data_IF_308995940244
#
_entry.id   IF_308995940244
#
_cell.length_a   1.000
_cell.length_b   1.000
_cell.length_c   1.000
_cell.angle_alpha   90.00
_cell.angle_beta   90.00
_cell.angle_gamma   90.00
#
_symmetry.space_group_name_H-M   'P 1'
#
loop_
_entity.id
_entity.type
_entity.pdbx_description
1 polymer ?
#
# COMPACT_ATOMS: atom_id res chain seq x y z
N UNK A 1 -10.02 1.68 -24.83
CA UNK A 1 -10.72 0.22 -23.87
C UNK A 1 -9.53 -0.57 -23.02
N UNK A 2 -10.11 -0.65 -21.57
CA UNK A 2 -9.53 -1.42 -20.50
C UNK A 2 -8.91 -2.56 -20.78
N UNK A 3 -7.33 -2.24 -20.51
CA UNK A 3 -6.45 -3.60 -21.06
C UNK A 3 -6.69 -4.67 -19.14
N UNK A 4 -7.83 -5.22 -19.05
CA UNK A 4 -7.94 -5.84 -17.63
C UNK A 4 -6.75 -7.19 -18.63
N UNK A 5 -6.61 -7.80 -17.10
CA UNK A 5 -5.95 -9.34 -17.42
C UNK A 5 -6.71 -10.05 -16.88
N UNK A 6 -7.07 -11.22 -18.09
CA UNK A 6 -8.25 -12.10 -18.04
C UNK A 6 -7.72 -12.80 -16.80
N UNK A 7 -8.88 -14.02 -16.08
CA UNK A 7 -9.13 -13.84 -14.41
C UNK A 7 -8.18 -15.22 -14.27
N UNK A 8 -8.24 -16.23 -15.85
CA UNK A 8 -7.41 -17.73 -15.77
C UNK A 8 -5.66 -16.81 -15.92
N UNK A 9 -5.04 -15.76 -16.22
CA UNK A 9 -3.99 -15.27 -16.46
C UNK A 9 -3.63 -14.52 -14.99
N UNK A 10 -4.67 -14.27 -14.35
CA UNK A 10 -4.30 -13.38 -12.87
C UNK A 10 -4.34 -15.02 -11.98
N UNK A 11 -4.88 -16.07 -12.02
CA UNK A 11 -5.12 -16.96 -11.18
C UNK A 11 -3.62 -17.80 -11.50
N UNK A 12 -3.16 -17.65 -13.03
CA UNK A 12 -1.66 -18.80 -13.18
C UNK A 12 -0.68 -17.78 -12.25
N UNK A 13 -0.56 -16.04 -12.23
CA UNK A 13 0.53 -15.44 -11.69
C UNK A 13 0.01 -15.97 -10.29
N UNK A 14 -0.79 -15.46 -9.66
CA UNK A 14 -0.84 -15.63 -8.21
C UNK A 14 -0.26 -17.36 -8.13
N UNK A 15 -0.86 -18.08 -8.62
CA UNK A 15 -0.25 -19.67 -8.08
C UNK A 15 1.78 -19.74 -8.44
N UNK A 16 1.53 -19.07 -9.25
CA UNK A 16 3.23 -18.86 -9.60
C UNK A 16 4.18 -17.92 -8.30
N UNK A 17 3.69 -16.86 -8.05
CA UNK A 17 3.81 -15.93 -6.65
C UNK A 17 3.79 -16.92 -5.67
N UNK A 18 2.45 -17.71 -5.27
CA UNK A 18 3.05 -18.76 -4.32
C UNK A 18 3.87 -19.83 -4.24
N UNK A 19 3.78 -20.31 -5.39
CA UNK A 19 5.18 -21.15 -5.62
C UNK A 19 6.54 -20.77 -4.50
N UNK A 20 6.70 -19.14 -5.67
CA UNK A 20 7.80 -18.43 -5.27
C UNK A 20 7.57 -18.20 -4.17
N UNK A 21 7.20 -18.25 -3.09
CA UNK A 21 6.79 -17.22 -1.70
C UNK A 21 7.19 -18.80 -1.19
N UNK A 22 6.69 -20.15 -0.74
CA UNK A 22 6.84 -20.93 -0.75
C UNK A 22 8.49 -21.63 -0.84
N UNK A 23 8.94 -21.39 -2.02
CA UNK A 23 10.18 -22.20 -2.16
C UNK A 23 11.24 -20.78 -1.27
N UNK A 24 10.92 -19.80 -0.86
CA UNK A 24 12.09 -18.49 -0.22
C UNK A 24 11.68 -18.96 1.07
N UNK A 25 10.09 -19.49 1.71
CA UNK A 25 10.16 -19.95 3.42
C UNK A 25 11.10 -20.89 4.10
N UNK A 26 11.79 -21.85 3.00
CA UNK A 26 12.77 -22.51 3.92
C UNK A 26 13.75 -22.23 3.94
N UNK A 27 14.05 -20.72 3.85
CA UNK A 27 15.28 -19.98 4.37
C UNK A 27 15.35 -19.16 4.80
N UNK A 28 14.21 -18.43 5.68
CA UNK A 28 13.83 -17.04 6.05
C UNK A 28 14.86 -16.70 7.15
N UNK A 29 15.74 -17.60 7.35
CA UNK A 29 16.53 -16.74 8.43
C UNK A 29 17.57 -16.10 7.92
N UNK A 30 17.96 -16.30 6.33
CA UNK A 30 18.89 -15.88 5.67
C UNK A 30 18.02 -14.80 4.64
N UNK A 31 16.98 -13.79 4.76
CA UNK A 31 16.20 -13.29 4.21
C UNK A 31 15.84 -12.31 5.01
N UNK A 32 16.16 -10.46 4.75
CA UNK A 32 16.42 -9.28 4.75
C UNK A 32 14.48 -8.71 4.65
N UNK A 33 14.21 -8.29 5.09
CA UNK A 33 13.57 -7.15 4.44
C UNK A 33 14.03 -5.93 3.90
N UNK A 34 13.34 -5.66 2.49
CA UNK A 34 13.94 -4.55 1.37
C UNK A 34 12.88 -3.86 1.43
N UNK A 35 13.79 -2.71 2.17
CA UNK A 35 12.91 -0.76 1.45
C UNK A 35 13.90 -0.72 0.14
N UNK A 36 12.61 -0.12 -0.83
CA UNK A 36 13.07 -0.09 -2.08
C UNK A 36 13.28 1.51 -2.05
N UNK A 37 14.12 2.42 -2.30
CA UNK A 37 14.03 3.68 -2.40
C UNK A 37 13.65 4.09 -4.20
N UNK A 38 12.75 5.43 -3.99
CA UNK A 38 12.31 6.13 -4.85
C UNK A 38 12.33 5.59 -6.28
N UNK A 39 11.68 5.79 -7.03
CA UNK A 39 11.70 5.95 -8.57
C UNK A 39 11.03 6.27 -9.67
N UNK A 40 10.85 6.77 -10.79
CA UNK A 40 9.56 7.84 -11.51
C UNK A 40 8.73 8.32 -10.91
N UNK A 41 7.77 7.17 -10.32
CA UNK A 41 6.24 7.52 -9.89
C UNK A 41 6.47 7.72 -8.53
N UNK A 42 7.38 7.52 -7.42
CA UNK A 42 7.14 8.17 -6.24
C UNK A 42 8.27 9.12 -5.97
N UNK A 43 8.96 9.52 -6.80
CA UNK A 43 10.05 10.16 -6.95
C UNK A 43 10.73 9.93 -6.31
N UNK A 44 12.19 11.03 -5.74
CA UNK A 44 13.24 10.16 -5.65
C UNK A 44 13.58 9.90 -4.08
N UNK A 45 13.26 10.47 -3.51
CA UNK A 45 13.27 10.37 -2.01
C UNK A 45 11.85 9.53 -1.45
N UNK A 46 10.96 9.43 -1.84
CA UNK A 46 10.06 8.60 -1.37
C UNK A 46 10.27 6.69 -1.37
N UNK A 47 10.71 6.50 -0.19
CA UNK A 47 11.12 4.54 -0.09
C UNK A 47 9.39 4.23 0.09
N UNK A 48 9.69 2.79 -0.78
CA UNK A 48 8.81 2.33 -0.39
C UNK A 48 9.18 0.36 0.15
N UNK A 49 8.15 0.10 0.80
CA UNK A 49 8.09 -1.29 1.33
C UNK A 49 6.60 -1.94 0.85
N UNK A 50 6.71 -3.04 0.23
CA UNK A 50 5.51 -3.57 -0.45
C UNK A 50 5.65 -5.45 -0.29
N UNK A 51 4.40 -6.14 -0.01
CA UNK A 51 3.82 -6.93 -0.17
C UNK A 51 3.72 -7.58 -1.50
N UNK A 52 3.47 -9.02 -1.75
CA UNK A 52 3.16 -9.76 -2.93
C UNK A 52 1.16 -9.25 -3.51
N UNK A 53 1.62 -8.29 -4.52
CA UNK A 53 -0.09 -8.25 -4.92
C UNK A 53 -0.96 -9.36 -5.31
N UNK A 54 -2.44 -9.38 -4.73
CA UNK A 54 -3.15 -10.46 -4.88
C UNK A 54 -2.54 -11.32 -3.65
N UNK A 55 -1.48 -11.91 -2.99
CA UNK A 55 -1.65 -12.96 -3.08
C UNK A 55 -1.54 -12.33 -1.15
N UNK A 56 -0.99 -11.00 -0.81
CA UNK A 56 -1.11 -10.42 0.31
C UNK A 56 -2.29 -9.22 0.78
N UNK A 57 -3.05 -9.57 -0.72
CA UNK A 57 -4.20 -8.69 -0.30
C UNK A 57 -5.71 -9.22 0.35
N UNK A 58 -6.14 -9.35 1.75
CA UNK A 58 -6.81 -10.26 2.40
C UNK A 58 -8.46 -9.97 2.04
N UNK A 59 -8.88 -8.25 1.42
CA UNK A 59 -9.94 -8.18 0.47
C UNK A 59 -9.60 -7.94 -0.74
N UNK A 60 -9.00 -8.70 -1.85
CA UNK A 60 -8.66 -8.53 -3.36
C UNK A 60 -9.57 -8.91 -3.74
N UNK A 61 -10.73 -8.24 -4.39
CA UNK A 61 -12.01 -8.53 -5.00
C UNK A 61 -12.22 -7.79 -6.28
N UNK A 62 -12.90 -6.64 -6.44
CA UNK A 62 -13.05 -6.22 -7.47
C UNK A 62 -11.81 -5.49 -8.14
N UNK A 63 -10.70 -4.88 -7.19
CA UNK A 63 -9.59 -4.64 -8.00
C UNK A 63 -8.91 -5.65 -8.69
N UNK A 64 -8.99 -6.58 -8.28
CA UNK A 64 -7.93 -8.21 -8.86
C UNK A 64 -7.54 -8.30 -10.71
N UNK A 65 -8.78 -7.96 -10.90
CA UNK A 65 -8.36 -8.12 -12.51
C UNK A 65 -8.31 -6.40 -13.46
N UNK A 66 -7.62 -5.72 -12.67
CA UNK A 66 -7.46 -4.27 -12.95
C UNK A 66 -6.11 -3.90 -12.18
N UNK A 67 -5.30 -4.93 -11.32
CA UNK A 67 -4.66 -5.05 -10.46
C UNK A 67 -2.81 -4.30 -11.39
N UNK A 68 -3.03 -3.00 -11.10
CA UNK A 68 -1.78 -2.44 -12.35
C UNK A 68 -0.11 -3.21 -11.71
N UNK A 69 -0.41 -3.35 -10.32
CA UNK A 69 0.80 -4.34 -9.45
C UNK A 69 1.26 -5.30 -10.08
N UNK A 70 0.41 -6.34 -10.22
CA UNK A 70 0.07 -7.73 -10.93
C UNK A 70 0.86 -7.20 -12.32
N UNK A 71 0.35 -6.22 -13.36
CA UNK A 71 1.18 -6.21 -14.38
C UNK A 71 2.21 -5.87 -14.65
N UNK A 72 2.86 -4.54 -13.30
CA UNK A 72 4.04 -4.41 -13.33
C UNK A 72 4.98 -5.42 -13.03
N UNK A 73 4.40 -6.07 -11.95
CA UNK A 73 5.46 -7.48 -11.82
C UNK A 73 5.85 -8.65 -12.83
N UNK A 74 5.00 -8.22 -14.02
CA UNK A 74 5.43 -9.14 -15.57
C UNK A 74 6.70 -8.32 -16.15
N UNK A 75 6.99 -6.73 -15.81
CA UNK A 75 7.85 -6.38 -15.91
C UNK A 75 8.99 -6.03 -15.94
N UNK A 76 8.89 -6.48 -14.18
CA UNK A 76 10.52 -5.89 -13.42
C UNK A 76 10.33 -7.16 -12.11
N UNK A 77 11.20 -8.27 -12.69
CA UNK A 77 10.99 -9.37 -12.08
C UNK A 77 12.02 -9.31 -11.06
N UNK A 78 12.80 -8.44 -10.47
CA UNK A 78 13.34 -8.01 -9.22
C UNK A 78 12.33 -7.71 -8.31
N UNK A 79 11.74 -6.66 -8.43
CA UNK A 79 10.79 -6.02 -8.15
C UNK A 79 9.94 -7.25 -7.39
N UNK A 80 9.36 -8.49 -7.73
CA UNK A 80 9.06 -9.48 -7.44
C UNK A 80 9.69 -10.19 -6.41
N UNK A 81 10.89 -10.45 -6.66
CA UNK A 81 11.74 -11.34 -5.59
C UNK A 81 11.64 -10.28 -4.31
N UNK A 82 11.92 -9.18 -4.45
CA UNK A 82 12.22 -8.41 -2.77
C UNK A 82 10.80 -8.36 -2.28
N UNK A 83 9.71 -8.14 -3.12
CA UNK A 83 8.06 -8.43 -2.64
C UNK A 83 8.39 -9.68 -1.84
N UNK A 84 8.45 -10.80 -2.49
CA UNK A 84 8.31 -11.69 -2.28
C UNK A 84 8.85 -12.11 -0.43
N UNK A 85 10.39 -11.96 -0.78
CA UNK A 85 10.88 -11.62 0.61
C UNK A 85 10.49 -11.38 1.85
N UNK A 86 10.16 -10.15 1.19
CA UNK A 86 9.06 -9.11 2.66
C UNK A 86 7.35 -9.94 2.70
N UNK A 87 7.04 -10.36 2.11
CA UNK A 87 5.72 -11.33 2.09
C UNK A 87 6.04 -12.64 3.04
N UNK A 88 7.36 -12.87 2.95
CA UNK A 88 7.49 -14.10 3.50
C UNK A 88 8.45 -14.11 4.69
N UNK A 89 9.18 -13.05 5.13
CA UNK A 89 9.28 -12.56 6.62
C UNK A 89 7.91 -12.30 7.37
N UNK A 90 7.29 -11.40 6.77
CA UNK A 90 5.65 -10.83 7.25
C UNK A 90 5.03 -11.78 7.67
N UNK A 91 4.78 -13.04 6.95
CA UNK A 91 4.22 -14.19 7.60
C UNK A 91 4.40 -14.98 8.68
N UNK A 92 6.04 -14.96 8.42
CA UNK A 92 6.48 -15.82 9.23
C UNK A 92 7.04 -15.25 10.63
N UNK A 93 7.47 -13.79 10.65
CA UNK A 93 7.80 -13.26 11.48
C UNK A 93 7.88 -12.00 11.38
N UNK A 94 6.52 -11.68 11.78
CA UNK A 94 6.02 -9.81 11.74
C UNK A 94 6.61 -8.94 12.55
N UNK A 95 7.02 -9.12 13.66
CA UNK A 95 8.01 -8.74 14.60
C UNK A 95 9.19 -8.25 13.93
N UNK A 96 9.62 -9.47 13.46
CA UNK A 96 11.07 -9.06 12.70
C UNK A 96 11.14 -7.92 11.41
N UNK A 97 9.61 -8.60 10.64
CA UNK A 97 9.19 -7.42 9.74
C UNK A 97 9.43 -6.16 9.77
N UNK A 98 8.61 -5.63 10.75
CA UNK A 98 8.47 -4.30 11.16
C UNK A 98 9.73 -3.84 12.13
N UNK A 99 10.17 -4.40 12.82
CA UNK A 99 11.49 -4.43 13.38
C UNK A 99 12.91 -3.92 12.45
N UNK A 100 12.91 -4.63 11.32
CA UNK A 100 13.91 -4.45 10.66
C UNK A 100 13.25 -3.16 9.28
N UNK A 101 12.06 -2.98 9.53
CA UNK A 101 11.85 -1.25 8.31
C UNK A 101 12.32 -0.45 9.65
N UNK A 102 11.57 -0.33 10.35
CA UNK A 102 11.94 0.74 11.46
C UNK A 102 13.69 1.08 11.70
N UNK A 103 14.60 -0.04 11.84
CA UNK A 103 16.18 0.00 11.58
C UNK A 103 16.97 0.67 10.53
N UNK A 104 16.26 0.62 8.97
CA UNK A 104 15.94 1.05 7.55
C UNK A 104 15.85 2.30 7.74
N UNK A 105 14.37 2.38 8.49
CA UNK A 105 14.48 4.39 8.40
C UNK A 105 15.52 4.82 9.37
N UNK A 106 15.28 4.23 10.15
CA UNK A 106 16.73 5.03 11.06
C UNK A 106 18.06 5.04 10.39
N UNK A 107 18.39 4.38 9.69
CA UNK A 107 19.78 3.60 9.46
C UNK A 107 20.06 4.72 7.78
N UNK A 108 19.01 4.90 6.97
CA UNK A 108 18.77 5.72 5.87
C UNK A 108 18.17 6.88 5.87
N UNK A 109 17.97 7.39 6.87
CA UNK A 109 17.16 8.88 7.12
C UNK A 109 16.65 9.21 6.61
N UNK A 110 15.16 8.11 6.40
CA UNK A 110 14.41 8.03 5.40
C UNK A 110 12.99 9.32 5.90
N UNK A 111 12.94 10.09 5.29
CA UNK A 111 11.56 11.10 5.32
C UNK A 111 10.22 10.75 4.67
N UNK A 112 10.11 10.01 4.01
CA UNK A 112 9.11 9.52 3.52
C UNK A 112 9.05 8.05 3.25
N UNK A 113 7.90 7.29 3.54
CA UNK A 113 7.90 6.24 2.99
C UNK A 113 6.31 5.44 3.04
N UNK A 114 6.03 5.26 1.91
CA UNK A 114 4.67 4.33 1.59
C UNK A 114 5.02 2.84 1.46
N UNK A 115 3.87 2.63 2.75
CA UNK A 115 3.46 1.38 2.70
C UNK A 115 2.57 0.46 1.84
N UNK A 116 3.09 -0.65 1.23
CA UNK A 116 1.92 -1.29 0.70
C UNK A 116 1.57 -0.46 -0.59
N UNK A 117 2.58 -0.30 -1.88
CA UNK A 117 2.56 0.02 -3.27
C UNK A 117 1.58 -1.25 -3.88
N UNK A 118 2.41 -2.55 -3.31
CA UNK A 118 1.56 -3.85 -4.06
C UNK A 118 1.62 -4.08 -2.18
N UNK A 119 0.49 -5.76 -2.43
CA UNK A 119 -0.31 -6.16 -1.38
C UNK A 119 -1.07 -4.89 -0.21
N UNK A 120 -1.52 -5.62 0.56
CA UNK A 120 -2.51 -4.70 1.86
C UNK A 120 -2.10 -5.08 3.12
N UNK A 121 -2.20 -4.43 3.99
CA UNK A 121 -2.29 -4.21 5.61
C UNK A 121 -3.48 -5.72 6.37
N UNK A 122 -2.84 -6.48 6.68
CA UNK A 122 -3.58 -7.01 7.66
C UNK A 122 -4.09 -6.20 8.92
N UNK A 123 -4.88 -7.15 9.75
CA UNK A 123 -5.69 -6.17 11.02
C UNK A 123 -4.53 -5.88 11.69
N UNK A 124 -3.62 -6.67 12.03
CA UNK A 124 -2.63 -6.55 13.28
C UNK A 124 -1.61 -5.63 12.79
N UNK A 125 -1.48 -5.38 11.50
CA UNK A 125 -0.51 -4.64 11.09
C UNK A 125 -0.47 -2.85 11.70
N UNK A 126 -1.83 -2.22 11.26
CA UNK A 126 -2.18 -1.22 11.53
C UNK A 126 -1.74 -0.81 13.20
N UNK A 127 -1.55 -1.89 14.01
CA UNK A 127 -0.70 -1.19 15.34
C UNK A 127 0.34 -0.94 15.14
N UNK A 128 1.18 -2.20 14.53
CA UNK A 128 2.43 -2.04 14.33
C UNK A 128 2.66 -0.41 13.01
N UNK A 129 1.86 -0.08 12.58
CA UNK A 129 2.55 1.15 11.59
C UNK A 129 2.10 2.57 12.21
N UNK A 130 1.12 2.28 13.38
CA UNK A 130 1.15 3.28 14.53
C UNK A 130 2.35 3.09 15.73
N UNK A 131 2.79 1.70 15.73
CA UNK A 131 4.31 2.27 16.91
C UNK A 131 5.08 2.60 16.12
N UNK A 132 5.27 2.67 14.47
CA UNK A 132 6.38 2.90 13.27
C UNK A 132 6.22 4.40 13.53
N UNK A 133 4.92 4.77 13.27
CA UNK A 133 4.91 6.34 13.31
C UNK A 133 5.08 7.19 14.22
N UNK A 134 5.31 6.20 15.96
CA UNK A 134 5.19 7.25 16.91
C UNK A 134 7.14 6.99 16.94
N UNK A 135 7.47 6.00 16.56
CA UNK A 135 9.22 5.68 17.29
C UNK A 135 10.06 6.79 15.80
N UNK A 136 9.07 7.24 14.80
CA UNK A 136 10.02 8.11 13.89
C UNK A 136 8.59 9.29 13.43
N UNK A 137 9.07 10.00 14.48
CA UNK A 137 7.96 11.22 14.25
C UNK A 137 8.58 12.61 12.73
N UNK A 138 9.63 12.04 12.51
CA UNK A 138 10.06 12.47 11.55
C UNK A 138 10.10 12.04 10.09
N UNK A 139 9.90 10.52 9.99
CA UNK A 139 8.99 10.58 9.06
C UNK A 139 7.95 10.59 8.54
N UNK A 140 7.39 10.96 7.42
CA UNK A 140 6.46 10.76 6.88
C UNK A 140 5.34 9.39 6.23
N UNK A 141 4.65 8.88 6.79
CA UNK A 141 4.71 7.59 6.66
C UNK A 141 2.75 7.36 5.67
N UNK A 142 2.32 7.18 4.54
CA UNK A 142 1.54 6.85 3.83
C UNK A 142 1.13 5.46 3.54
N UNK A 143 -0.08 5.37 3.66
CA UNK A 143 -0.52 4.20 3.33
C UNK A 143 -2.12 4.00 2.48
N UNK A 144 -2.48 2.67 1.79
CA UNK A 144 -3.78 2.94 0.82
C UNK A 144 -3.68 1.47 1.67
N UNK A 145 -5.19 1.03 1.90
CA UNK A 145 -5.99 0.28 2.00
C UNK A 145 -7.05 -0.03 2.02
N UNK A 146 -7.35 -1.59 1.82
CA UNK A 146 -8.63 -1.84 1.14
C UNK A 146 -9.54 -2.76 2.93
N UNK A 147 -8.78 -2.99 3.41
CA UNK A 147 -8.98 -3.52 4.71
C UNK A 147 -10.22 -2.84 5.77
N UNK A 148 -10.90 -2.30 5.06
CA UNK A 148 -12.13 -1.62 6.28
C UNK A 148 -12.18 -2.05 7.26
N UNK A 149 -12.66 -3.29 7.37
CA UNK A 149 -13.02 -3.81 8.81
C UNK A 149 -11.76 -3.81 9.92
N UNK A 150 -10.31 -4.33 9.21
CA UNK A 150 -9.32 -3.55 10.08
C UNK A 150 -8.89 -2.98 10.54
N UNK A 151 -8.85 -1.57 9.93
CA UNK A 151 -8.66 -0.26 9.90
C UNK A 151 -9.79 0.13 11.00
N UNK A 152 -11.27 -0.09 11.11
CA UNK A 152 -12.03 0.92 11.39
C UNK A 152 -11.72 0.16 12.96
N UNK A 153 -11.77 -1.58 13.02
CA UNK A 153 -11.23 -1.98 14.72
C UNK A 153 -10.40 -1.17 15.20
N UNK A 154 -9.60 -1.14 14.44
CA UNK A 154 -7.77 -0.50 14.93
C UNK A 154 -8.45 1.18 15.58
N UNK A 155 -8.96 1.99 14.45
CA UNK A 155 -9.28 3.18 15.19
C UNK A 155 -10.46 3.08 16.71
N UNK A 156 -11.27 2.34 16.54
CA UNK A 156 -12.09 2.04 17.78
C UNK A 156 -11.27 2.13 19.18
N UNK A 157 -10.54 0.65 18.47
CA UNK A 157 -9.73 0.65 20.11
C UNK A 157 -8.61 1.69 20.47
N UNK A 158 -7.79 2.76 19.65
CA UNK A 158 -6.93 3.25 19.64
C UNK A 158 -7.45 4.74 19.32
N UNK A 159 -8.70 5.31 20.17
CA UNK A 159 -9.05 6.67 20.45
C UNK A 159 -9.14 7.33 19.16
N UNK A 160 -9.46 6.56 17.92
CA UNK A 160 -9.79 7.48 16.64
C UNK A 160 -8.70 7.95 15.82
N UNK A 161 -7.25 7.66 16.10
CA UNK A 161 -6.31 8.11 14.91
C UNK A 161 -4.63 7.79 15.38
N UNK A 162 -4.50 8.01 14.11
CA UNK A 162 -2.95 7.70 13.75
C UNK A 162 -1.81 8.74 14.31
N UNK A 163 -0.92 8.72 14.49
CA UNK A 163 0.23 9.50 14.80
C UNK A 163 0.07 10.42 13.45
N UNK A 164 0.00 12.21 13.68
CA UNK A 164 0.11 13.13 12.96
C UNK A 164 1.00 12.75 11.74
N UNK A 165 2.09 12.30 11.68
CA UNK A 165 3.15 11.93 10.68
C UNK A 165 2.64 10.60 9.33
N UNK A 166 1.33 9.87 10.18
CA UNK A 166 1.01 8.48 9.25
C UNK A 166 -0.49 8.81 8.58
N UNK A 167 -0.42 8.80 7.25
CA UNK A 167 -2.10 9.11 6.48
C UNK A 167 -2.36 7.92 5.96
N UNK A 168 -3.45 7.69 6.75
CA UNK A 168 -4.18 6.16 6.48
C UNK A 168 -4.90 7.06 5.27
N UNK A 169 -5.32 5.81 4.18
CA UNK A 169 -6.19 6.36 3.02
C UNK A 169 -6.67 4.95 3.04
N UNK A 170 -7.88 5.62 2.48
CA UNK A 170 -9.43 3.90 2.09
C UNK A 170 -9.36 4.22 0.64
N UNK A 171 -8.81 2.94 -0.14
CA UNK A 171 -8.77 2.61 -1.18
C UNK A 171 -9.84 2.31 -1.75
N UNK A 172 -10.75 2.74 -2.96
CA UNK A 172 -11.93 2.55 -3.24
C UNK A 172 -12.35 2.26 -4.49
N UNK A 173 -12.69 0.99 -5.35
CA UNK A 173 -12.96 0.77 -6.56
C UNK A 173 -14.45 0.46 -7.09
N UNK A 174 -15.02 0.48 -8.06
CA UNK A 174 -16.17 0.64 -8.28
C UNK A 174 -16.42 -1.15 -8.33
N UNK A 175 -17.54 -1.15 -7.68
CA UNK A 175 -18.05 -2.44 -7.30
C UNK A 175 -18.21 -2.46 -5.83
N UNK A 176 -17.01 -1.95 -5.11
CA UNK A 176 -16.52 -2.08 -3.68
C UNK A 176 -17.50 -1.51 -2.61
N UNK A 177 -18.21 -1.70 -1.43
CA UNK A 177 -18.84 -1.43 -0.42
C UNK A 177 -18.03 -0.58 0.43
N UNK A 178 -17.87 0.76 0.28
CA UNK A 178 -16.81 1.41 1.86
C UNK A 178 -17.62 1.42 2.65
N UNK A 179 -16.76 0.90 3.82
CA UNK A 179 -17.36 1.09 5.01
C UNK A 179 -15.76 2.12 6.02
N UNK A 180 -16.59 3.51 5.76
CA UNK A 180 -15.76 4.93 6.31
C UNK A 180 -16.49 5.66 7.47
N UNK A 181 -16.69 4.87 8.55
CA UNK A 181 -17.28 5.69 9.52
C UNK A 181 -16.42 6.53 9.54
N UNK A 182 -15.40 6.77 10.47
CA UNK A 182 -14.68 7.49 10.96
C UNK A 182 -13.71 8.65 9.83
N UNK A 183 -14.81 8.72 8.66
CA UNK A 183 -14.59 9.72 7.37
C UNK A 183 -12.59 9.70 6.76
N UNK A 184 -12.14 8.74 6.94
CA UNK A 184 -11.00 8.74 6.56
C UNK A 184 -10.64 9.29 4.78
N UNK A 185 -9.85 9.63 4.78
CA UNK A 185 -9.75 10.30 3.35
C UNK A 185 -9.55 9.37 2.60
N UNK A 186 -10.17 9.41 1.28
CA UNK A 186 -10.22 8.51 0.52
C UNK A 186 -9.77 8.22 -1.59
N UNK A 187 -9.19 7.26 -1.46
CA UNK A 187 -8.76 7.08 -2.77
C UNK A 187 -9.67 6.66 -4.29
N UNK A 188 -9.58 7.00 -5.16
CA UNK A 188 -10.86 6.35 -5.93
C UNK A 188 -9.93 6.62 -7.69
N UNK A 189 -10.32 5.25 -8.33
CA UNK A 189 -9.99 4.92 -9.19
C UNK A 189 -11.18 5.69 -10.68
N UNK A 190 -10.58 6.97 -11.54
CA UNK A 190 -11.03 7.21 -12.52
C UNK A 190 -10.51 6.10 -13.77
N UNK A 191 -11.75 6.05 -14.14
CA UNK A 191 -11.23 4.67 -15.31
C UNK A 191 -11.96 5.15 -17.00
N UNK A 192 -10.77 4.96 -18.00
CA UNK A 192 -11.01 5.63 -19.20
C UNK A 192 -12.43 6.11 -19.87
N UNK A 193 -13.67 5.20 -19.29
CA UNK A 193 -14.59 5.69 -19.98
C UNK A 193 -15.61 6.28 -18.75
N UNK A 194 -14.99 7.55 -17.76
CA UNK A 194 -15.17 8.17 -17.49
C UNK A 194 -15.91 7.97 -15.58
N UNK A 195 -16.25 5.75 -15.47
CA UNK A 195 -16.76 6.27 -14.44
C UNK A 195 -15.64 5.97 -12.91
N UNK A 196 -16.31 6.34 -12.00
CA UNK A 196 -15.46 6.58 -10.95
C UNK A 196 -16.19 6.59 -9.85
N UNK A 197 -16.06 5.88 -8.53
CA UNK A 197 -16.70 6.05 -7.24
C UNK A 197 -16.19 7.54 -6.20
N UNK A 198 -15.40 7.95 -7.06
CA UNK A 198 -15.32 10.24 -6.28
C UNK A 198 -16.45 10.40 -6.16
N UNK A 199 -16.59 11.27 -5.30
CA UNK A 199 -17.52 12.46 -5.30
C UNK A 199 -17.28 13.61 -6.14
N UNK A 200 -18.24 14.29 -6.57
CA UNK A 200 -18.42 15.06 -7.87
C UNK A 200 -17.62 16.20 -7.49
N UNK A 201 -17.48 17.26 -6.17
CA UNK A 201 -16.71 17.92 -5.57
C UNK A 201 -15.82 17.79 -4.42
N UNK A 202 -14.60 18.14 -4.53
CA UNK A 202 -13.68 18.34 -3.26
C UNK A 202 -12.57 17.16 -3.39
N UNK A 203 -12.47 16.50 -4.63
CA UNK A 203 -11.33 15.55 -5.26
C UNK A 203 -10.47 16.20 -5.22
N UNK A 204 -9.66 16.08 -5.31
CA UNK A 204 -7.98 15.93 -5.92
C UNK A 204 -7.47 14.99 -6.72
N UNK A 205 -7.05 15.29 -8.00
CA UNK A 205 -5.95 14.52 -8.69
C UNK A 205 -4.79 14.21 -8.45
N UNK A 206 -4.22 13.26 -8.53
CA UNK A 206 -3.03 12.77 -8.03
C UNK A 206 -1.60 13.10 -9.44
N UNK A 207 -1.02 14.07 -8.92
CA UNK A 207 -0.41 14.49 -9.47
C UNK A 207 0.93 13.76 -10.16
N UNK A 208 1.38 12.38 -9.87
CA UNK A 208 1.80 11.29 -10.33
C UNK A 208 3.50 11.00 -9.54
N UNK A 209 3.45 12.30 -8.37
CA UNK A 209 4.95 12.58 -8.16
C UNK A 209 5.25 12.51 -6.23
N UNK A 210 4.92 11.00 -5.50
CA UNK A 210 4.64 11.22 -4.42
C UNK A 210 5.69 12.24 -3.57
N UNK A 211 7.17 12.03 -4.06
CA UNK A 211 8.08 13.25 -3.19
C UNK A 211 7.70 14.49 -3.65
N UNK A 212 7.28 14.75 -4.41
CA UNK A 212 6.75 16.21 -4.84
C UNK A 212 5.86 16.49 -3.50
N UNK A 213 4.58 16.05 -3.70
CA UNK A 213 3.66 16.09 -2.85
C UNK A 213 4.19 16.05 -1.25
N UNK A 214 4.60 15.26 -1.03
CA UNK A 214 5.48 15.25 0.22
C UNK A 214 6.12 16.66 0.78
N UNK A 215 7.14 17.12 -0.30
CA UNK A 215 8.07 18.49 -0.37
C UNK A 215 6.87 19.53 -0.02
N UNK A 216 5.75 19.54 -0.80
CA UNK A 216 4.81 20.86 -0.83
C UNK A 216 3.96 20.69 0.03
N UNK A 217 3.47 19.50 0.77
CA UNK A 217 2.50 19.26 2.20
C UNK A 217 1.41 19.48 1.61
N UNK A 218 1.23 18.76 0.13
CA UNK A 218 -0.33 18.39 -0.71
C UNK A 218 -0.62 16.88 -0.91
N UNK A 219 -1.61 16.91 -1.37
CA UNK A 219 -1.82 15.48 -2.03
C UNK A 219 -2.18 14.32 -0.99
N UNK A 220 -1.63 13.07 -1.20
CA UNK A 220 -2.00 12.04 -0.12
C UNK A 220 -1.66 12.79 1.11
N UNK A 221 0.00 13.29 1.07
CA UNK A 221 0.06 13.40 2.29
C UNK A 221 -0.21 14.39 3.32
N UNK A 222 -1.37 14.96 2.93
CA UNK A 222 -1.87 15.96 3.88
C UNK A 222 -3.46 15.97 3.47
N UNK A 223 -4.31 15.28 3.09
CA UNK A 223 -5.53 14.83 3.10
C UNK A 223 -6.23 14.91 4.72
N UNK A 224 -7.00 15.65 4.42
CA UNK A 224 -7.98 15.13 5.76
C UNK A 224 -9.00 14.78 5.61
N UNK A 225 -9.47 14.34 7.09
CA UNK A 225 -10.99 13.57 7.01
C UNK A 225 -11.72 14.07 5.83
N UNK A 226 -12.83 13.09 5.24
CA UNK A 226 -13.91 13.66 4.39
C UNK A 226 -12.97 13.82 2.96
N UNK A 227 -11.81 14.15 2.61
CA UNK A 227 -10.78 14.21 1.63
C UNK A 227 -10.67 13.62 0.80
N UNK A 228 -11.02 13.37 -0.78
CA UNK A 228 -10.25 12.58 -1.44
C UNK A 228 -9.08 12.65 -2.27
N UNK A 229 -8.66 11.88 -3.01
CA UNK A 229 -7.80 12.04 -4.27
C UNK A 229 -8.40 10.77 -5.64
N UNK A 230 -7.89 11.35 -6.60
CA UNK A 230 -8.49 10.32 -7.86
C UNK A 230 -7.04 10.11 -8.60
N UNK A 231 -7.22 8.96 -8.75
CA UNK A 231 -6.17 8.07 -9.59
C UNK A 231 -6.49 7.61 -11.33
N UNK A 232 -6.09 7.94 -12.15
CA UNK A 232 -6.02 7.98 -13.47
C UNK A 232 -5.85 6.07 -13.07
N UNK A 233 -6.94 5.15 -14.08
CA UNK A 233 -6.60 3.86 -14.06
C UNK A 233 -5.31 3.56 -15.32
N UNK A 234 -5.14 2.61 -15.25
CA UNK A 234 -3.44 2.51 -15.94
C UNK A 234 -4.05 1.01 -16.73
#
# INVERSE_FOLDING_TARGET
MRKTIGKEAVQKRVRELRKKREEMMKDVDSLHVKLQKGNKKTGPNCWTVSLLPVVDCQNCSECMLDCYDLKNDLIYPSVITDRCRNSVIHELDKERFWTEIDTQIKANFVTELRINVGGDLSDDDFLWVYKLGCCNPKTKILFFTKNYKGINKFLEENEFQFPENVSPIMSVWCGMKLDNPFNLPEAHVLYEDGKTTAPIFGAVYCGGNCSECAFKGEGCWNLKRGESVIFRAH
#
